data_IF_428379555579
#
_entry.id   IF_428379555579
#
_cell.length_a   1.000
_cell.length_b   1.000
_cell.length_c   1.000
_cell.angle_alpha   90.00
_cell.angle_beta   90.00
_cell.angle_gamma   90.00
#
_symmetry.space_group_name_H-M   'P 1'
#
loop_
_entity.id
_entity.type
_entity.pdbx_description
1 polymer ?
#
# COMPACT_ATOMS: atom_id res chain seq x y z
N UNK A 1 -28.78 -92.09 -36.41
CA UNK A 1 -27.72 -91.86 -37.26
C UNK A 1 -26.98 -90.44 -37.06
N UNK A 2 -26.10 -90.94 -37.05
CA UNK A 2 -24.10 -90.38 -36.69
C UNK A 2 -23.92 -89.18 -35.95
N UNK A 3 -23.12 -88.67 -35.22
CA UNK A 3 -21.90 -89.56 -35.20
C UNK A 3 -21.30 -89.22 -33.92
N UNK A 4 -20.70 -90.22 -33.21
CA UNK A 4 -18.68 -89.87 -31.71
C UNK A 4 -18.39 -89.18 -32.88
N UNK A 5 -17.50 -88.24 -31.76
CA UNK A 5 -16.27 -88.25 -31.69
C UNK A 5 -15.68 -88.22 -30.47
N UNK A 6 -14.62 -88.61 -29.78
CA UNK A 6 -14.03 -88.84 -27.91
C UNK A 6 -12.28 -88.08 -28.12
N UNK A 7 -12.01 -87.39 -27.71
CA UNK A 7 -10.53 -87.72 -27.59
C UNK A 7 -10.40 -86.62 -25.95
N UNK A 8 -10.55 -86.90 -24.85
CA UNK A 8 -9.53 -87.30 -23.79
C UNK A 8 -7.46 -86.69 -24.15
N UNK A 9 -7.85 -86.00 -23.32
CA UNK A 9 -6.49 -86.35 -22.32
C UNK A 9 -5.90 -85.31 -21.19
N UNK A 10 -5.54 -85.50 -19.73
CA UNK A 10 -4.29 -84.79 -19.49
C UNK A 10 -4.24 -83.95 -17.91
N UNK A 11 -4.22 -84.43 -16.95
CA UNK A 11 -3.51 -83.74 -16.09
C UNK A 11 -2.55 -82.76 -15.49
N UNK A 12 -2.82 -81.93 -14.55
CA UNK A 12 -1.75 -81.26 -14.07
C UNK A 12 -2.29 -80.00 -13.50
N UNK A 13 -2.25 -80.73 -11.97
CA UNK A 13 -1.78 -80.36 -10.36
C UNK A 13 -1.15 -78.80 -10.30
N UNK A 14 -1.59 -78.46 -8.92
CA UNK A 14 -0.72 -77.30 -8.17
C UNK A 14 -1.15 -76.12 -8.32
N UNK A 15 -1.80 -75.60 -7.12
CA UNK A 15 -1.64 -74.06 -6.40
C UNK A 15 -2.49 -73.73 -5.58
N UNK A 16 -2.76 -73.95 -4.40
CA UNK A 16 -3.13 -73.09 -3.85
C UNK A 16 -2.34 -71.73 -3.61
N UNK A 17 -3.38 -70.32 -3.76
CA UNK A 17 -2.51 -69.31 -3.81
C UNK A 17 -3.16 -68.98 -2.68
N UNK A 18 -2.38 -68.09 -1.59
CA UNK A 18 -2.66 -67.24 -0.22
C UNK A 18 -2.92 -66.28 -0.68
N UNK A 19 -4.43 -65.65 -0.62
CA UNK A 19 -4.69 -64.39 -0.71
C UNK A 19 -3.60 -63.58 0.59
N UNK A 20 -2.52 -62.78 0.16
CA UNK A 20 -2.38 -61.65 1.28
C UNK A 20 -3.22 -60.25 1.06
N UNK A 21 -3.87 -60.24 1.96
CA UNK A 21 -4.11 -58.66 2.33
C UNK A 21 -3.47 -57.93 2.36
N UNK A 22 -3.28 -57.03 1.52
CA UNK A 22 -2.40 -55.71 1.53
C UNK A 22 -3.16 -54.97 2.23
N UNK A 23 -3.12 -54.57 3.09
CA UNK A 23 -3.48 -53.31 4.08
C UNK A 23 -2.81 -52.10 3.23
N UNK A 24 -3.93 -51.69 1.76
CA UNK A 24 -3.39 -50.37 2.00
C UNK A 24 -3.32 -49.49 2.98
N UNK A 25 -2.40 -48.79 3.40
CA UNK A 25 -2.17 -47.43 3.99
C UNK A 25 -2.38 -46.45 2.76
N UNK A 26 -3.62 -46.00 2.48
CA UNK A 26 -4.05 -44.70 1.77
C UNK A 26 -2.81 -43.74 2.46
N UNK A 27 -1.92 -42.94 1.61
CA UNK A 27 -1.44 -42.15 2.03
C UNK A 27 -2.41 -40.90 2.08
N UNK A 28 -2.74 -40.37 3.29
CA UNK A 28 -3.74 -39.09 3.07
C UNK A 28 -2.57 -38.37 2.38
N UNK A 29 -3.41 -37.58 1.34
CA UNK A 29 -2.13 -35.79 0.54
C UNK A 29 -1.91 -35.36 1.88
N UNK A 30 -0.66 -34.93 2.23
CA UNK A 30 -0.20 -34.04 3.37
C UNK A 30 -1.01 -32.66 2.51
N UNK A 31 -1.92 -32.49 3.25
CA UNK A 31 -2.43 -31.22 3.24
C UNK A 31 -1.16 -29.75 3.20
N UNK A 32 -0.15 -29.59 1.85
CA UNK A 32 0.48 -28.31 1.78
C UNK A 32 -0.47 -27.10 2.45
N UNK A 33 0.19 -27.13 3.53
CA UNK A 33 -0.03 -25.88 4.33
C UNK A 33 0.25 -25.05 3.83
N UNK A 34 -0.61 -23.87 3.59
CA UNK A 34 -1.04 -22.57 2.49
C UNK A 34 0.35 -21.61 3.76
N UNK A 35 1.57 -21.46 3.16
CA UNK A 35 2.71 -20.81 3.98
C UNK A 35 1.70 -19.22 4.32
N UNK A 36 1.76 -19.54 5.54
CA UNK A 36 0.67 -17.97 6.23
C UNK A 36 1.96 -16.40 5.98
N UNK A 37 3.26 -16.78 5.55
CA UNK A 37 3.91 -15.72 5.34
C UNK A 37 4.52 -16.12 3.62
N UNK A 38 3.99 -15.42 2.75
CA UNK A 38 4.25 -15.62 1.74
C UNK A 38 5.90 -15.04 1.43
N UNK A 39 7.23 -15.97 0.75
CA UNK A 39 8.54 -15.45 0.78
C UNK A 39 8.11 -13.70 -0.05
N UNK A 40 8.59 -12.94 0.50
CA UNK A 40 8.40 -11.21 -0.45
C UNK A 40 10.20 -11.04 -0.81
N UNK A 41 10.65 -11.08 -1.87
CA UNK A 41 11.85 -10.43 -1.99
C UNK A 41 11.87 -8.93 -2.52
N UNK A 42 10.87 -8.22 -2.93
CA UNK A 42 10.38 -7.13 -3.71
C UNK A 42 9.09 -6.79 -3.70
N UNK A 43 9.13 -5.55 -2.93
CA UNK A 43 7.28 -4.75 -2.80
C UNK A 43 7.29 -3.83 -3.96
N UNK A 44 6.27 -3.62 -4.44
CA UNK A 44 5.42 -2.87 -5.34
C UNK A 44 4.83 -1.65 -4.79
N UNK A 45 4.75 -0.37 -3.99
CA UNK A 45 4.63 0.33 -3.51
C UNK A 45 3.38 1.39 -4.39
N UNK A 46 2.20 1.33 -4.08
CA UNK A 46 1.96 1.94 -5.08
C UNK A 46 1.34 3.16 -4.75
N UNK A 47 1.57 4.76 -5.08
CA UNK A 47 1.12 5.40 -4.54
C UNK A 47 -0.14 6.11 -5.62
N UNK A 48 -1.43 5.92 -4.72
CA UNK A 48 -2.89 6.82 -5.67
C UNK A 48 -3.26 7.89 -5.95
N UNK A 49 -3.82 8.11 -7.11
CA UNK A 49 -4.39 9.60 -7.24
C UNK A 49 -5.13 10.06 -6.10
N UNK A 50 -5.47 11.45 -6.48
CA UNK A 50 -7.12 11.83 -6.08
C UNK A 50 -8.51 11.38 -6.29
N UNK A 51 -9.16 11.03 -5.37
CA UNK A 51 -10.57 10.39 -5.79
C UNK A 51 -10.62 9.00 -6.16
N UNK A 52 -9.94 8.04 -5.55
CA UNK A 52 -9.66 6.29 -5.22
C UNK A 52 -10.47 6.14 -4.33
N UNK A 53 -11.44 5.89 -4.18
CA UNK A 53 -11.54 4.63 -3.37
C UNK A 53 -10.58 3.66 -3.13
N UNK A 54 -10.51 2.92 -1.70
CA UNK A 54 -9.54 2.12 -1.15
C UNK A 54 -9.79 0.79 -2.24
N UNK A 55 -11.05 0.28 -2.83
CA UNK A 55 -11.03 -0.68 -3.54
C UNK A 55 -10.41 -0.61 -4.80
N UNK A 56 -10.72 0.83 -5.80
CA UNK A 56 -10.03 1.03 -6.57
C UNK A 56 -8.36 1.67 -6.87
N UNK A 57 -8.14 1.64 -5.72
CA UNK A 57 -6.34 2.03 -5.47
C UNK A 57 -5.78 0.15 -5.32
N UNK A 58 -6.61 -0.71 -4.56
CA UNK A 58 -6.16 -1.76 -4.37
C UNK A 58 -6.14 -2.46 -5.98
N UNK A 59 -7.12 -2.32 -7.19
CA UNK A 59 -7.33 -2.72 -8.23
C UNK A 59 -6.81 -2.64 -9.22
N UNK A 60 -5.87 -1.05 -8.81
CA UNK A 60 -4.77 -0.28 -9.71
C UNK A 60 -3.38 -0.94 -9.44
N UNK A 61 -3.48 -1.33 -7.73
CA UNK A 61 -2.25 -2.16 -7.46
C UNK A 61 -1.99 -3.36 -8.09
N UNK A 62 -2.93 -4.37 -8.07
CA UNK A 62 -2.67 -5.39 -8.88
C UNK A 62 -3.04 -5.09 -10.25
N UNK A 63 -3.54 -4.47 -10.89
CA UNK A 63 -3.39 -4.04 -12.43
C UNK A 63 -1.55 -3.98 -12.80
N UNK A 64 -1.12 -3.27 -11.85
CA UNK A 64 0.38 -2.42 -11.71
C UNK A 64 1.34 -4.05 -11.71
N UNK A 65 0.78 -4.52 -10.42
CA UNK A 65 1.32 -5.85 -10.59
C UNK A 65 1.58 -6.72 -12.00
N UNK A 66 0.50 -6.98 -12.33
CA UNK A 66 0.27 -7.95 -13.59
C UNK A 66 0.80 -7.21 -14.22
N UNK A 67 1.23 -5.85 -14.92
CA UNK A 67 1.82 -5.52 -15.97
C UNK A 67 3.05 -5.52 -15.70
N UNK A 68 3.77 -5.19 -14.65
CA UNK A 68 5.37 -5.82 -14.40
C UNK A 68 5.47 -7.14 -14.11
N UNK A 69 4.59 -8.20 -14.04
CA UNK A 69 4.78 -9.41 -14.21
C UNK A 69 5.14 -9.72 -15.98
N UNK A 70 4.23 -8.98 -16.37
CA UNK A 70 4.47 -9.14 -17.86
C UNK A 70 5.86 -8.86 -18.44
N UNK A 71 6.24 -7.33 -18.21
CA UNK A 71 7.41 -6.73 -18.59
C UNK A 71 8.76 -7.46 -18.53
N UNK A 72 8.73 -8.32 -17.12
CA UNK A 72 9.70 -9.01 -16.65
C UNK A 72 9.48 -10.68 -17.43
N UNK A 73 8.50 -10.72 -18.13
CA UNK A 73 8.47 -12.54 -18.05
C UNK A 73 9.46 -12.91 -18.93
N UNK A 74 10.23 -11.82 -20.63
CA UNK A 74 10.97 -12.43 -20.96
C UNK A 74 12.41 -12.05 -20.50
N UNK A 75 12.66 -11.71 -19.12
CA UNK A 75 14.01 -11.32 -18.17
C UNK A 75 14.14 -12.62 -17.19
N UNK A 76 15.42 -13.57 -17.66
CA UNK A 76 15.93 -14.60 -17.06
C UNK A 76 16.02 -14.19 -15.23
N UNK A 77 16.32 -12.88 -14.74
CA UNK A 77 16.56 -12.43 -13.73
C UNK A 77 14.95 -12.16 -12.74
N UNK A 78 14.08 -11.46 -13.56
CA UNK A 78 12.81 -11.89 -13.14
C UNK A 78 12.39 -12.92 -12.71
N UNK A 79 12.54 -14.27 -12.62
CA UNK A 79 12.27 -15.33 -12.18
C UNK A 79 12.33 -15.81 -11.26
N UNK A 80 13.53 -15.32 -10.36
CA UNK A 80 13.60 -15.23 -9.13
C UNK A 80 13.31 -14.40 -8.06
N UNK A 81 12.34 -13.85 -8.57
CA UNK A 81 11.63 -12.40 -7.81
C UNK A 81 10.49 -12.96 -7.46
N UNK A 82 9.76 -12.88 -5.91
CA UNK A 82 8.31 -12.82 -5.60
C UNK A 82 8.27 -11.34 -5.23
N UNK A 83 7.48 -10.91 -6.00
CA UNK A 83 6.79 -9.52 -5.74
C UNK A 83 5.39 -9.35 -5.65
N UNK A 84 5.07 -8.77 -4.22
CA UNK A 84 4.35 -8.46 -3.76
C UNK A 84 4.07 -7.29 -4.51
N UNK A 85 2.73 -6.45 -3.91
CA UNK A 85 2.24 -5.29 -4.14
C UNK A 85 1.29 -4.65 -2.76
N UNK A 86 1.41 -3.43 -2.46
CA UNK A 86 1.10 -2.52 -1.66
C UNK A 86 0.31 -1.34 -1.33
N UNK A 87 -0.72 -0.93 -1.04
CA UNK A 87 -0.89 0.22 -1.77
C UNK A 87 -1.17 1.39 -0.26
N UNK A 88 -0.28 2.57 -0.78
CA UNK A 88 0.32 3.74 0.15
C UNK A 88 -0.73 4.39 -0.07
N UNK A 89 -2.26 4.44 0.27
CA UNK A 89 -3.46 4.92 0.30
C UNK A 89 -3.44 6.19 0.60
N UNK A 90 -3.52 7.01 -0.21
CA UNK A 90 -3.79 8.78 -0.64
C UNK A 90 -5.05 9.13 -0.03
N UNK A 91 -5.53 9.43 0.95
CA UNK A 91 -6.66 9.30 1.72
C UNK A 91 -7.21 10.95 1.08
N UNK A 92 -7.75 10.99 -0.36
CA UNK A 92 -8.50 12.26 -0.96
C UNK A 92 -9.76 12.12 -0.33
N UNK A 93 -10.61 13.43 -0.63
CA UNK A 93 -11.67 13.53 0.02
C UNK A 93 -13.26 12.93 -0.03
N UNK A 94 -13.09 11.40 -0.93
CA UNK A 94 -14.01 10.42 -0.22
C UNK A 94 -14.00 9.81 0.62
N UNK A 95 -13.24 9.21 1.61
CA UNK A 95 -13.32 8.55 2.89
C UNK A 95 -13.74 9.36 3.93
N UNK A 96 -13.19 10.47 3.82
CA UNK A 96 -14.01 11.81 4.94
C UNK A 96 -14.91 11.95 5.24
N UNK A 97 -16.09 11.02 5.04
CA UNK A 97 -17.35 11.56 4.90
C UNK A 97 -17.55 13.02 4.50
N UNK A 98 -16.67 13.68 3.64
CA UNK A 98 -16.47 15.14 3.54
C UNK A 98 -17.56 15.30 2.10
N UNK A 99 -18.98 15.53 1.99
CA UNK A 99 -19.12 16.09 0.96
C UNK A 99 -18.37 17.24 0.59
N UNK A 100 -18.05 16.74 -0.64
CA UNK A 100 -17.63 18.07 -1.68
C UNK A 100 -16.14 18.74 -2.05
N UNK A 101 -16.38 17.55 -3.29
CA UNK A 101 -14.49 17.11 -4.04
C UNK A 101 -13.73 19.02 -4.57
N UNK A 102 -14.07 20.13 -4.27
CA UNK A 102 -13.38 21.22 -3.78
C UNK A 102 -12.17 21.61 -3.12
N UNK A 103 -12.49 20.27 -1.76
CA UNK A 103 -11.20 20.59 -1.02
C UNK A 103 -10.18 20.04 -0.92
N UNK A 104 -10.04 19.00 -2.16
CA UNK A 104 -8.73 18.32 -3.17
C UNK A 104 -8.32 18.95 -4.07
N UNK A 105 -8.90 20.25 -4.37
CA UNK A 105 -8.56 21.05 -5.61
C UNK A 105 -7.60 22.24 -4.54
N UNK A 106 -7.75 22.53 -3.18
CA UNK A 106 -6.97 23.40 -2.46
C UNK A 106 -5.89 22.91 -1.57
N UNK A 107 -6.26 21.90 -1.63
CA UNK A 107 -4.84 20.27 -1.37
C UNK A 107 -3.57 20.70 -2.37
N UNK A 108 -4.37 20.18 -3.91
CA UNK A 108 -3.17 20.08 -4.81
C UNK A 108 -2.35 21.84 -4.64
N UNK A 109 -3.28 22.79 -4.31
CA UNK A 109 -2.38 24.28 -4.83
C UNK A 109 -1.17 24.28 -3.38
N UNK A 110 -2.04 23.88 -1.69
CA UNK A 110 -0.92 24.08 -0.89
C UNK A 110 0.27 22.92 -0.95
N UNK A 111 0.38 21.90 -1.25
CA UNK A 111 1.48 21.15 -1.46
C UNK A 111 2.02 21.46 -2.66
N UNK A 112 1.85 22.45 -3.57
CA UNK A 112 2.22 22.76 -4.76
C UNK A 112 2.99 24.13 -4.37
N UNK A 113 2.59 25.20 -3.28
CA UNK A 113 3.07 25.91 -2.79
C UNK A 113 4.11 25.61 -1.87
N UNK A 114 4.20 24.44 -1.31
CA UNK A 114 5.03 24.24 -0.33
C UNK A 114 6.80 23.23 -0.72
N UNK A 115 6.16 22.91 -2.40
CA UNK A 115 7.69 22.98 -3.43
C UNK A 115 7.78 23.50 -3.95
N UNK A 116 7.60 25.40 -3.95
CA UNK A 116 8.14 26.11 -4.47
C UNK A 116 8.38 27.58 -3.61
N UNK A 117 9.95 27.76 -3.30
CA UNK A 117 10.32 28.83 -2.65
C UNK A 117 9.96 29.89 -3.04
N UNK A 118 9.52 30.86 -1.57
CA UNK A 118 8.94 32.82 -1.57
C UNK A 118 8.08 32.73 -2.49
N UNK A 119 8.64 32.95 -3.84
CA UNK A 119 7.86 33.50 -4.85
C UNK A 119 6.32 33.55 -5.50
N UNK A 120 6.02 32.23 -5.22
CA UNK A 120 4.37 32.15 -4.79
C UNK A 120 3.57 32.53 -3.89
N UNK A 121 4.33 32.62 -2.77
CA UNK A 121 3.36 33.54 -2.02
C UNK A 121 2.45 35.18 -2.07
N UNK A 122 3.30 35.76 -3.19
CA UNK A 122 2.67 36.38 -4.04
C UNK A 122 1.74 36.68 -4.83
N UNK A 123 0.77 35.25 -5.16
CA UNK A 123 -0.01 34.87 -6.35
C UNK A 123 -1.12 34.45 -5.85
N UNK A 124 -1.44 34.61 -4.63
CA UNK A 124 -2.14 34.16 -3.63
C UNK A 124 -3.89 34.83 -4.33
N UNK A 125 -3.59 35.98 -5.04
CA UNK A 125 -4.94 36.80 -5.27
C UNK A 125 -5.48 36.13 -6.61
N UNK A 126 -5.05 34.98 -7.62
CA UNK A 126 -5.69 34.67 -8.07
C UNK A 126 -6.71 33.25 -7.75
N UNK A 127 -6.10 32.83 -6.64
CA UNK A 127 -7.01 31.73 -6.14
C UNK A 127 -7.96 32.52 -5.18
N UNK A 128 -7.91 33.66 -4.64
CA UNK A 128 -9.40 34.57 -4.41
C UNK A 128 -9.87 34.79 -5.16
N UNK A 129 -9.34 35.35 -6.46
CA UNK A 129 -10.87 35.51 -7.57
C UNK A 129 -11.77 34.35 -7.90
N UNK A 130 -10.94 33.14 -7.63
CA UNK A 130 -12.52 31.89 -7.49
C UNK A 130 -13.11 31.42 -6.48
N UNK A 131 -12.66 32.19 -5.16
CA UNK A 131 -12.87 32.01 -3.39
C UNK A 131 -14.05 33.13 -3.88
N UNK A 132 -13.70 34.30 -4.38
CA UNK A 132 -14.32 35.44 -4.38
C UNK A 132 -15.82 35.67 -5.45
N UNK A 133 -15.83 34.73 -5.94
CA UNK A 133 -16.71 34.17 -7.24
C UNK A 133 -16.75 35.44 -7.68
N UNK A 134 -15.68 36.14 -8.81
CA UNK A 134 -14.97 36.70 -9.76
C UNK A 134 -15.25 36.18 -11.13
N UNK A 135 -15.95 35.13 -11.19
CA UNK A 135 -15.86 33.85 -12.09
C UNK A 135 -15.97 34.77 -13.45
N UNK A 136 -15.23 35.88 -14.13
CA UNK A 136 -15.35 36.51 -15.25
C UNK A 136 -14.26 36.02 -16.12
N UNK A 137 -13.48 35.36 -15.87
CA UNK A 137 -12.42 34.36 -16.85
C UNK A 137 -13.30 32.77 -17.15
N UNK A 138 -13.43 32.51 -15.83
CA UNK A 138 -14.43 30.97 -16.12
C UNK A 138 -15.75 31.02 -17.09
N UNK A 139 -16.16 31.82 -16.95
CA UNK A 139 -16.98 32.14 -18.15
C UNK A 139 -16.74 32.25 -19.43
N UNK A 140 -15.25 32.63 -20.01
CA UNK A 140 -14.42 32.11 -20.75
C UNK A 140 -14.21 31.17 -21.61
N UNK A 141 -13.71 29.94 -20.45
CA UNK A 141 -13.68 28.54 -20.62
C UNK A 141 -14.80 27.82 -20.94
N UNK A 142 -16.01 28.07 -20.12
CA UNK A 142 -17.60 27.74 -20.31
C UNK A 142 -18.16 28.30 -21.88
N UNK A 143 -17.79 28.86 -22.37
CA UNK A 143 -17.78 29.53 -24.11
C UNK A 143 -16.70 28.93 -24.95
N UNK A 144 -15.91 28.11 -24.18
CA UNK A 144 -15.02 27.58 -25.61
C UNK A 144 -15.26 26.44 -25.45
N UNK A 145 -16.04 25.47 -24.58
CA UNK A 145 -15.80 24.02 -24.19
C UNK A 145 -17.43 24.00 -23.69
N UNK A 146 -18.16 23.17 -24.70
CA UNK A 146 -19.96 23.46 -24.59
C UNK A 146 -20.40 22.69 -23.13
N UNK A 147 -19.77 21.94 -22.73
CA UNK A 147 -19.85 20.99 -21.42
C UNK A 147 -19.04 21.12 -20.29
N UNK A 148 -18.52 22.51 -20.00
CA UNK A 148 -17.92 23.16 -19.02
C UNK A 148 -18.99 24.22 -18.21
N UNK A 149 -20.14 24.28 -19.26
CA UNK A 149 -21.37 24.85 -18.24
C UNK A 149 -21.95 23.82 -17.07
N UNK A 150 -21.85 22.64 -17.60
CA UNK A 150 -22.57 21.60 -16.52
C UNK A 150 -21.44 21.66 -15.47
N UNK A 151 -20.53 21.74 -15.45
CA UNK A 151 -19.10 21.53 -14.36
C UNK A 151 -19.36 23.00 -13.72
N UNK A 152 -19.75 24.23 -14.35
CA UNK A 152 -19.84 25.42 -13.92
C UNK A 152 -21.29 26.20 -13.44
N UNK A 153 -21.90 24.97 -13.62
CA UNK A 153 -23.46 24.79 -12.69
C UNK A 153 -23.59 23.96 -11.46
N UNK A 154 -22.75 23.00 -11.45
CA UNK A 154 -21.88 22.39 -10.36
C UNK A 154 -21.48 22.53 -9.36
N UNK A 155 -20.46 23.82 -9.86
CA UNK A 155 -19.82 24.72 -8.34
C UNK A 155 -20.71 25.69 -8.61
N UNK A 156 -21.46 26.34 -9.23
CA UNK A 156 -22.63 27.50 -8.98
C UNK A 156 -23.27 27.16 -7.53
N UNK A 157 -24.39 26.06 -7.84
CA UNK A 157 -25.08 25.13 -6.96
C UNK A 157 -24.38 25.05 -5.58
N UNK A 158 -22.71 24.43 -5.43
CA UNK A 158 -22.41 24.39 -4.05
C UNK A 158 -22.31 25.50 -3.55
N UNK A 159 -22.70 26.84 -4.19
CA UNK A 159 -22.61 28.77 -3.31
C UNK A 159 -23.31 28.75 -2.35
N UNK A 160 -24.84 27.84 -1.61
CA UNK A 160 -25.64 28.83 -1.24
C UNK A 160 -25.48 28.25 0.45
N UNK A 161 -24.94 28.02 1.12
CA UNK A 161 -24.94 27.96 2.54
C UNK A 161 -23.57 27.74 3.34
N UNK A 162 -22.68 27.11 2.93
CA UNK A 162 -21.55 26.46 3.29
C UNK A 162 -20.31 26.45 3.32
N UNK A 163 -19.59 27.63 2.44
CA UNK A 163 -18.42 27.84 2.23
C UNK A 163 -18.02 28.86 3.73
N UNK A 164 -18.27 29.67 4.27
CA UNK A 164 -17.87 30.17 5.03
C UNK A 164 -17.25 30.17 6.78
N UNK A 165 -18.24 28.56 7.07
CA UNK A 165 -17.97 27.96 8.19
C UNK A 165 -17.36 26.68 8.13
N UNK A 166 -16.84 26.19 6.86
CA UNK A 166 -15.90 25.62 6.87
C UNK A 166 -14.68 25.65 6.47
N UNK A 167 -14.02 26.99 5.41
CA UNK A 167 -13.08 27.61 5.54
C UNK A 167 -12.12 27.79 6.91
N UNK A 168 -12.97 28.00 7.97
CA UNK A 168 -11.40 27.37 9.18
C UNK A 168 -11.49 26.33 9.65
N UNK A 169 -12.00 25.24 8.84
CA UNK A 169 -11.93 23.64 9.06
C UNK A 169 -11.25 23.25 8.40
N UNK A 170 -11.06 23.59 7.18
CA UNK A 170 -9.85 23.01 5.66
C UNK A 170 -8.18 23.64 6.50
N UNK A 171 -8.42 25.21 6.43
CA UNK A 171 -7.34 25.75 6.86
C UNK A 171 -6.15 25.27 8.24
N UNK A 172 -7.45 24.47 8.86
CA UNK A 172 -6.76 23.38 9.75
C UNK A 172 -6.43 22.03 10.18
N UNK A 173 -6.78 21.43 8.65
CA UNK A 173 -6.41 20.09 8.66
C UNK A 173 -6.41 19.60 7.51
N UNK A 174 -5.79 19.98 6.05
CA UNK A 174 -5.41 19.49 4.77
C UNK A 174 -4.56 18.44 4.97
N UNK A 175 -4.76 17.19 3.80
CA UNK A 175 -4.57 16.47 3.87
C UNK A 175 -2.82 15.79 5.03
N UNK A 176 -2.68 15.44 5.73
CA UNK A 176 -2.18 15.76 6.93
C UNK A 176 -0.52 15.02 7.06
N UNK A 177 0.91 15.33 7.42
CA UNK A 177 1.47 14.60 8.03
C UNK A 177 1.36 13.37 8.55
N UNK A 178 0.31 12.93 8.77
CA UNK A 178 -0.18 11.74 9.33
C UNK A 178 -0.46 10.59 8.04
N UNK A 179 -0.48 10.85 7.03
CA UNK A 179 -0.22 9.83 5.65
C UNK A 179 1.44 9.24 5.73
N UNK A 180 1.51 10.53 4.95
CA UNK A 180 3.20 10.95 5.18
C UNK A 180 3.93 9.79 6.21
N UNK A 181 3.80 9.80 7.55
CA UNK A 181 4.27 9.05 8.50
C UNK A 181 3.70 7.95 8.76
N UNK A 182 2.69 7.46 8.17
CA UNK A 182 2.34 6.18 8.05
C UNK A 182 3.15 5.33 6.72
N UNK A 183 3.01 6.17 6.10
CA UNK A 183 4.03 5.61 4.31
C UNK A 183 5.01 5.08 4.99
N UNK A 184 5.43 6.31 5.20
CA UNK A 184 7.02 6.01 5.35
C UNK A 184 7.58 5.14 6.66
N UNK A 185 6.84 4.83 7.54
CA UNK A 185 6.83 4.12 8.92
C UNK A 185 6.68 2.38 8.14
N UNK A 186 5.82 2.07 6.75
CA UNK A 186 5.53 0.87 6.36
C UNK A 186 6.54 0.68 5.69
N UNK A 187 7.05 1.75 4.75
CA UNK A 187 8.97 1.88 3.76
C UNK A 187 9.82 1.15 4.26
N UNK A 188 9.53 1.82 5.73
CA UNK A 188 10.75 1.24 6.58
C UNK A 188 10.68 0.07 7.36
N UNK A 189 9.73 -0.28 7.66
CA UNK A 189 9.07 -2.12 7.90
C UNK A 189 9.42 -2.66 6.76
N UNK A 190 9.36 -2.67 5.54
CA UNK A 190 9.57 -3.40 4.42
C UNK A 190 11.22 -3.74 3.90
N UNK A 191 11.63 -2.55 4.05
CA UNK A 191 13.43 -2.02 4.02
C UNK A 191 13.94 -3.23 5.55
N UNK A 192 13.87 -2.88 6.65
CA UNK A 192 14.03 -3.64 7.47
C UNK A 192 13.60 -5.46 7.21
N UNK A 193 12.51 -6.06 6.55
CA UNK A 193 12.04 -7.25 6.41
C UNK A 193 12.95 -7.38 5.30
N UNK A 194 13.62 -6.83 4.46
CA UNK A 194 15.07 -7.25 3.78
C UNK A 194 14.27 -6.95 2.10
N UNK A 195 13.36 -5.79 1.77
CA UNK A 195 12.38 -5.93 0.68
C UNK A 195 13.04 -4.85 -0.34
N UNK A 196 13.79 -5.20 -1.76
CA UNK A 196 13.53 -4.10 -2.62
C UNK A 196 12.15 -3.54 -2.62
N UNK A 197 12.27 -2.25 -2.77
CA UNK A 197 11.02 -1.04 -2.67
C UNK A 197 10.67 -0.66 -4.47
N UNK A 198 10.34 -0.94 -5.00
CA UNK A 198 9.45 0.03 -6.66
C UNK A 198 8.36 0.86 -6.24
N UNK A 199 8.86 1.89 -6.13
CA UNK A 199 7.82 2.67 -6.24
C UNK A 199 6.68 3.24 -7.09
N UNK A 200 5.97 3.13 -6.99
CA UNK A 200 4.98 3.77 -8.59
C UNK A 200 3.80 4.73 -7.98
N UNK A 201 4.08 5.87 -8.39
CA UNK A 201 2.86 6.87 -8.53
C UNK A 201 2.29 7.12 -9.76
N UNK A 202 0.69 7.17 -9.74
CA UNK A 202 0.25 8.00 -10.44
C UNK A 202 -0.75 9.04 -10.31
N UNK A 203 -0.75 10.35 -10.75
CA UNK A 203 -1.36 11.73 -11.13
C UNK A 203 -0.90 11.81 -9.54
N UNK A 204 -1.61 12.90 -8.97
CA UNK A 204 -1.24 13.30 -7.52
C UNK A 204 -0.32 12.50 -6.24
N UNK A 205 -0.22 11.42 -6.22
CA UNK A 205 0.01 10.06 -5.71
C UNK A 205 1.52 10.09 -6.10
N UNK A 206 2.27 11.02 -7.06
CA UNK A 206 3.38 11.37 -7.09
C UNK A 206 3.90 12.12 -5.85
N UNK A 207 3.31 13.24 -5.22
CA UNK A 207 3.76 13.67 -4.13
C UNK A 207 4.07 12.90 -3.13
N UNK A 208 3.50 12.19 -3.02
CA UNK A 208 3.57 11.29 -1.87
C UNK A 208 4.90 9.94 -2.13
N UNK A 209 5.19 9.34 -3.42
CA UNK A 209 6.48 8.85 -3.97
C UNK A 209 7.41 9.94 -3.55
N UNK A 210 7.23 11.12 -4.03
CA UNK A 210 8.69 11.89 -4.18
C UNK A 210 8.69 12.07 -2.16
N UNK A 211 7.97 12.13 -1.84
CA UNK A 211 8.21 12.49 -0.44
C UNK A 211 8.86 11.00 0.03
N UNK A 212 8.32 10.16 -0.37
CA UNK A 212 8.62 8.59 0.47
C UNK A 212 10.39 8.42 -0.24
N UNK A 213 10.55 8.84 -1.36
CA UNK A 213 12.17 8.90 -2.18
C UNK A 213 12.81 9.56 -1.50
N UNK A 214 13.01 10.72 -1.11
CA UNK A 214 13.49 11.32 -0.09
C UNK A 214 13.75 10.97 1.15
N UNK A 215 13.70 9.89 1.68
CA UNK A 215 13.89 9.26 2.80
C UNK A 215 14.70 7.44 2.17
N UNK A 216 14.25 7.22 0.93
CA UNK A 216 14.50 5.45 0.86
C UNK A 216 16.55 5.68 0.21
N UNK A 217 16.57 4.79 0.51
CA UNK A 217 18.10 4.19 -0.24
C UNK A 217 18.07 3.96 -1.77
N UNK A 218 18.44 4.63 -2.55
CA UNK A 218 18.42 4.67 -3.97
C UNK A 218 19.29 3.55 -4.30
N UNK A 219 19.95 2.39 -3.41
CA UNK A 219 20.14 1.26 -4.15
C UNK A 219 19.33 -0.08 -3.57
N UNK A 220 18.10 0.05 -3.14
CA UNK A 220 17.33 -0.55 -2.60
C UNK A 220 16.13 -0.02 -2.84
N UNK A 221 15.84 1.04 -3.64
CA UNK A 221 14.63 1.50 -4.17
C UNK A 221 14.58 2.08 -5.55
N UNK A 222 13.93 1.93 -6.39
CA UNK A 222 13.26 2.84 -7.25
C UNK A 222 12.25 3.42 -7.74
N UNK A 223 11.86 4.46 -8.14
CA UNK A 223 10.56 5.56 -8.18
C UNK A 223 10.34 5.49 -9.95
N UNK A 224 8.53 5.09 -10.40
CA UNK A 224 8.45 5.07 -11.53
C UNK A 224 6.85 5.81 -11.69
N UNK A 225 7.17 6.84 -12.30
CA UNK A 225 5.99 7.92 -12.93
C UNK A 225 5.28 8.08 -13.50
N UNK A 226 3.97 7.42 -13.12
CA UNK A 226 2.35 7.38 -13.91
C UNK A 226 1.72 8.46 -14.17
N UNK A 227 1.32 9.31 -15.45
CA UNK A 227 0.87 10.54 -15.62
C UNK A 227 0.92 11.35 -14.20
N UNK A 228 2.52 11.91 -13.95
CA UNK A 228 2.92 13.19 -12.82
C UNK A 228 2.17 14.27 -12.75
N UNK A 229 1.36 14.38 -12.34
CA UNK A 229 1.11 15.62 -11.82
C UNK A 229 2.10 16.86 -11.16
N UNK A 230 3.28 16.05 -10.23
CA UNK A 230 4.13 16.81 -10.31
C UNK A 230 5.49 17.13 -10.49
N UNK A 231 5.76 18.01 -10.80
CA UNK A 231 7.63 18.74 -11.69
C UNK A 231 8.43 18.14 -11.35
N UNK A 232 8.65 17.31 -10.45
CA UNK A 232 9.89 16.71 -9.93
C UNK A 232 9.43 15.15 -10.10
N UNK A 233 10.42 14.41 -10.81
CA UNK A 233 10.31 13.33 -11.06
C UNK A 233 11.49 12.53 -10.84
N UNK A 234 11.46 11.67 -9.61
CA UNK A 234 12.71 10.76 -9.68
C UNK A 234 13.13 9.28 -10.28
N UNK A 235 12.88 9.16 -10.97
CA UNK A 235 12.76 8.28 -12.03
C UNK A 235 12.28 7.67 -13.52
N UNK A 236 12.24 7.05 -14.39
CA UNK A 236 11.40 7.49 -15.51
C UNK A 236 9.72 7.50 -14.99
N UNK A 237 9.42 8.18 -16.10
CA UNK A 237 8.01 8.66 -16.47
C UNK A 237 7.32 8.20 -17.60
N UNK A 238 5.82 7.90 -17.49
CA UNK A 238 5.07 8.21 -18.41
C UNK A 238 4.01 8.80 -18.64
N UNK A 239 3.44 9.84 -19.72
CA UNK A 239 2.63 10.35 -19.77
C UNK A 239 2.23 10.37 -20.93
N UNK A 240 1.02 10.39 -21.22
CA UNK A 240 0.37 9.92 -22.40
C UNK A 240 -0.01 11.24 -23.22
N UNK A 241 -0.11 11.84 -24.62
CA UNK A 241 -0.14 13.35 -25.22
C UNK A 241 -1.26 13.51 -25.25
N UNK A 242 -2.19 12.34 -24.63
CA UNK A 242 -3.88 12.43 -24.94
C UNK A 242 -4.33 12.77 -23.33
N UNK A 243 -3.54 12.63 -22.46
CA UNK A 243 -4.08 12.90 -21.03
C UNK A 243 -4.17 14.39 -21.25
N UNK A 244 -5.54 14.91 -21.14
CA UNK A 244 -6.14 16.04 -21.21
C UNK A 244 -6.27 16.85 -19.63
N UNK A 245 -5.99 15.98 -18.72
CA UNK A 245 -5.84 16.30 -17.30
C UNK A 245 -4.51 16.98 -17.30
N UNK A 246 -3.32 16.44 -17.05
CA UNK A 246 -1.96 16.71 -17.37
C UNK A 246 -1.60 17.84 -18.22
N UNK A 247 -2.24 17.97 -19.59
CA UNK A 247 -2.60 18.78 -20.66
C UNK A 247 -2.89 20.37 -19.80
N UNK A 248 -3.96 20.18 -19.24
CA UNK A 248 -4.86 21.08 -18.56
C UNK A 248 -3.66 21.76 -17.73
N UNK A 249 -3.48 21.14 -16.29
CA UNK A 249 -2.37 21.37 -15.49
C UNK A 249 -1.67 22.65 -16.00
N UNK A 250 -0.23 21.95 -16.91
CA UNK A 250 0.70 22.44 -17.68
C UNK A 250 0.35 23.43 -17.86
N UNK A 251 -0.82 23.99 -18.61
CA UNK A 251 -1.16 25.12 -19.04
C UNK A 251 -1.23 26.36 -17.88
N UNK A 252 -1.84 26.23 -16.52
CA UNK A 252 -2.20 26.52 -15.45
C UNK A 252 -1.06 27.33 -14.21
N UNK A 253 -0.33 26.45 -14.19
CA UNK A 253 0.66 26.71 -12.94
C UNK A 253 2.24 26.77 -12.91
N UNK A 254 3.00 27.70 -12.60
CA UNK A 254 4.44 27.40 -12.96
C UNK A 254 5.49 26.18 -12.22
N UNK A 255 6.25 25.79 -13.18
CA UNK A 255 6.87 24.42 -12.52
C UNK A 255 5.79 23.47 -13.48
N UNK A 256 6.69 23.44 -15.00
CA UNK A 256 5.64 21.92 -15.53
C UNK A 256 5.72 20.48 -15.06
N UNK A 257 4.98 20.05 -14.98
CA UNK A 257 4.84 18.12 -15.11
C UNK A 257 5.61 17.97 -16.18
N UNK A 258 6.40 16.90 -16.16
CA UNK A 258 7.50 16.42 -17.44
C UNK A 258 6.34 16.01 -18.66
N UNK A 259 6.94 16.32 -20.01
CA UNK A 259 6.36 16.65 -20.97
C UNK A 259 5.85 15.01 -21.54
N UNK A 260 4.94 15.13 -21.73
CA UNK A 260 4.37 13.66 -22.62
C UNK A 260 5.19 13.07 -23.54
N UNK A 261 5.84 12.37 -22.80
CA UNK A 261 6.62 11.07 -24.14
C UNK A 261 5.85 9.82 -24.43
N UNK A 262 4.67 9.20 -24.56
CA UNK A 262 4.02 8.23 -25.38
C UNK A 262 3.12 8.84 -26.01
N UNK A 263 2.48 8.69 -27.44
CA UNK A 263 1.10 8.65 -28.04
C UNK A 263 0.24 7.34 -27.25
N UNK A 264 -0.72 7.61 -26.61
CA UNK A 264 -1.32 6.43 -26.30
C UNK A 264 -2.34 6.17 -26.65
N UNK A 265 -3.18 5.27 -27.87
CA UNK A 265 -4.02 5.86 -28.51
C UNK A 265 -5.44 6.14 -27.68
N UNK A 266 -6.56 6.51 -28.21
CA UNK A 266 -7.90 6.82 -27.34
C UNK A 266 -8.15 6.07 -26.58
N UNK A 267 -9.16 6.08 -25.45
CA UNK A 267 -9.80 4.89 -25.04
C UNK A 267 -11.01 5.58 -25.08
N UNK A 268 -12.14 5.14 -25.31
CA UNK A 268 -13.63 5.45 -24.84
C UNK A 268 -14.00 4.94 -24.20
N UNK A 269 -13.84 4.14 -22.88
CA UNK A 269 -13.78 3.64 -21.49
C UNK A 269 -12.98 5.27 -20.67
N UNK A 270 -11.94 5.78 -20.84
CA UNK A 270 -11.42 7.47 -20.44
C UNK A 270 -11.17 8.09 -21.44
N UNK A 271 -12.01 9.60 -21.46
CA UNK A 271 -12.19 10.15 -22.31
C UNK A 271 -11.11 11.02 -22.38
N UNK A 272 -10.63 11.40 -20.95
CA UNK A 272 -9.64 12.30 -20.14
C UNK A 272 -8.32 12.07 -20.84
N UNK A 273 -7.97 10.71 -21.11
CA UNK A 273 -6.94 9.50 -21.16
C UNK A 273 -6.09 10.01 -19.92
N UNK A 274 -6.48 10.18 -18.88
CA UNK A 274 -5.72 10.11 -17.53
C UNK A 274 -5.56 8.66 -16.58
N UNK A 275 -6.99 8.25 -16.90
CA UNK A 275 -7.41 7.20 -15.78
C UNK A 275 -5.95 5.94 -15.92
N UNK A 276 -5.40 5.45 -14.70
CA UNK A 276 -4.48 4.30 -14.15
C UNK A 276 -4.72 3.26 -15.04
N UNK A 277 -5.74 2.68 -15.07
CA UNK A 277 -6.11 1.49 -16.09
C UNK A 277 -6.39 1.71 -17.59
N UNK A 278 -7.69 2.48 -17.42
CA UNK A 278 -8.01 2.82 -18.72
C UNK A 278 -7.40 3.49 -19.73
N UNK A 279 -6.32 4.02 -19.62
CA UNK A 279 -5.86 4.89 -20.60
C UNK A 279 -4.72 4.03 -20.19
N UNK A 280 -3.44 4.09 -19.19
CA UNK A 280 -1.86 3.84 -18.88
C UNK A 280 -1.61 2.32 -18.68
N UNK A 281 -3.07 1.68 -18.29
CA UNK A 281 -2.85 -0.12 -18.15
C UNK A 281 -3.65 -0.89 -18.63
N UNK A 282 -4.02 -0.54 -20.16
CA UNK A 282 -5.31 -1.21 -20.86
C UNK A 282 -4.35 -1.94 -21.35
N UNK A 283 -4.91 -3.35 -21.71
CA UNK A 283 -4.21 -4.28 -22.53
C UNK A 283 -4.33 -4.54 -23.82
N UNK A 284 -5.13 -3.51 -24.42
CA UNK A 284 -5.16 -3.06 -25.92
C UNK A 284 -4.53 -1.87 -26.27
N UNK A 285 -3.65 -1.54 -25.59
CA UNK A 285 -2.80 -0.22 -25.52
C UNK A 285 -1.45 -0.49 -25.38
N UNK A 286 -0.85 0.55 -26.20
CA UNK A 286 0.85 0.41 -25.69
C UNK A 286 0.99 0.77 -24.33
N UNK A 287 0.55 1.68 -24.04
CA UNK A 287 0.53 2.36 -22.45
C UNK A 287 1.51 1.06 -21.63
N UNK A 288 0.73 0.19 -21.69
CA UNK A 288 0.44 -1.15 -20.77
C UNK A 288 1.40 -1.48 -20.80
N UNK A 289 2.37 -2.13 -22.09
CA UNK A 289 3.56 -2.40 -22.39
C UNK A 289 4.83 -1.40 -22.21
N UNK A 290 4.56 -0.33 -22.23
CA UNK A 290 5.80 1.05 -21.62
C UNK A 290 5.43 0.80 -20.00
N UNK A 291 5.06 0.60 -19.58
CA UNK A 291 4.51 0.96 -18.01
C UNK A 291 5.52 -0.50 -18.17
N UNK A 292 5.45 -1.65 -18.23
CA UNK A 292 5.58 -2.89 -17.44
C UNK A 292 7.16 -2.90 -17.73
N UNK A 293 7.61 -2.34 -19.13
CA UNK A 293 9.16 -2.34 -19.64
C UNK A 293 9.75 -1.84 -18.38
N UNK A 294 9.46 -0.35 -18.35
CA UNK A 294 10.17 0.66 -17.13
C UNK A 294 9.93 -0.04 -15.79
N UNK A 295 9.11 -0.34 -15.33
CA UNK A 295 8.55 -0.91 -14.24
C UNK A 295 9.55 -2.26 -14.03
N UNK A 296 9.61 -2.80 -14.89
CA UNK A 296 10.64 -4.22 -15.00
C UNK A 296 11.94 -3.80 -14.78
N UNK A 297 12.58 -3.02 -15.79
CA UNK A 297 13.95 -2.41 -15.80
C UNK A 297 14.36 -1.96 -14.38
N UNK A 298 13.31 -0.88 -13.76
CA UNK A 298 13.86 -0.50 -12.70
C UNK A 298 13.63 -1.27 -11.32
N UNK A 299 12.61 -2.38 -11.76
CA UNK A 299 12.95 -3.61 -10.44
C UNK A 299 13.89 -4.43 -10.83
N UNK A 300 14.49 -4.43 -11.67
CA UNK A 300 15.69 -5.92 -11.97
C UNK A 300 16.75 -4.82 -11.40
N UNK A 301 17.13 -4.26 -11.38
CA UNK A 301 18.96 -3.04 -10.99
C UNK A 301 17.98 -3.23 -9.43
N UNK A 302 17.58 -3.51 -8.79
CA UNK A 302 17.46 -3.44 -7.38
C UNK A 302 18.18 -4.09 -6.70
N UNK A 303 19.05 -3.76 -5.75
CA UNK A 303 19.66 -5.07 -4.91
C UNK A 303 18.88 -4.68 -3.44
N UNK A 304 18.45 -5.89 -2.82
CA UNK A 304 17.92 -6.23 -1.44
C UNK A 304 18.76 -5.69 -0.21
N UNK A 305 18.07 -5.20 0.34
CA UNK A 305 18.71 -4.71 1.94
C UNK A 305 19.19 -6.28 2.84
N UNK A 306 20.15 -6.13 3.44
CA UNK A 306 20.13 -7.34 4.52
C UNK A 306 18.76 -6.93 5.35
N UNK A 307 17.89 -8.03 5.57
CA UNK A 307 17.22 -8.33 6.88
C UNK A 307 17.45 -7.44 8.38
N UNK A 308 17.07 -7.20 8.92
CA UNK A 308 17.11 -6.70 10.05
C UNK A 308 15.43 -6.70 11.30
N UNK A 309 14.45 -7.02 10.44
CA UNK A 309 13.32 -7.56 11.00
C UNK A 309 12.93 -8.69 10.38
N UNK A 310 11.74 -9.47 10.73
CA UNK A 310 11.45 -10.45 10.41
C UNK A 310 9.86 -10.57 9.91
N UNK A 311 9.69 -11.17 8.62
CA UNK A 311 8.37 -11.30 8.44
C UNK A 311 7.41 -11.80 9.40
N UNK A 312 5.72 -11.61 9.45
CA UNK A 312 5.54 -12.44 10.19
C UNK A 312 3.71 -12.49 9.41
N UNK A 313 2.99 -12.91 10.40
CA UNK A 313 1.75 -12.96 9.83
C UNK A 313 0.56 -12.19 9.63
N UNK A 314 1.29 -11.74 10.96
CA UNK A 314 1.09 -9.96 10.71
C UNK A 314 2.27 -9.62 11.53
N UNK A 315 2.44 -7.83 11.46
CA UNK A 315 3.29 -7.58 12.79
C UNK A 315 2.92 -6.14 13.01
N UNK A 316 3.72 -5.22 13.54
CA UNK A 316 3.21 -4.87 14.46
C UNK A 316 4.41 -3.60 14.69
N UNK A 317 4.39 -2.14 14.08
CA UNK A 317 5.42 -1.59 13.99
C UNK A 317 5.62 -0.04 15.01
N UNK A 318 5.91 0.27 15.68
CA UNK A 318 6.06 1.50 16.38
C UNK A 318 7.10 2.52 15.67
N UNK A 319 6.91 3.58 15.60
CA UNK A 319 8.10 4.93 15.36
C UNK A 319 7.49 5.38 16.49
N UNK A 320 7.89 7.03 16.44
CA UNK A 320 7.28 8.34 17.26
C UNK A 320 8.59 9.37 16.54
N UNK A 321 7.92 10.86 17.10
CA UNK A 321 8.73 11.94 16.38
C UNK A 321 10.03 12.17 17.88
N UNK A 322 10.90 13.15 17.20
CA UNK A 322 12.34 13.58 18.10
C UNK A 322 12.80 12.37 19.21
N UNK A 323 13.65 12.50 19.82
CA UNK A 323 14.36 11.32 20.70
C UNK A 323 13.45 10.66 21.70
N UNK A 324 14.00 9.89 22.16
CA UNK A 324 13.49 9.17 23.51
C UNK A 324 13.76 7.63 23.43
N UNK A 325 12.56 6.58 24.05
CA UNK A 325 12.53 5.25 24.03
C UNK A 325 10.87 5.49 24.42
N UNK A 326 10.06 4.63 23.40
CA UNK A 326 9.28 4.28 23.20
C UNK A 326 8.98 2.46 23.45
N UNK A 327 8.53 1.85 24.33
CA UNK A 327 8.80 0.94 24.26
C UNK A 327 7.28 -0.02 23.74
N UNK A 328 7.22 -1.21 22.37
CA UNK A 328 6.15 -1.59 21.73
C UNK A 328 5.62 -2.54 23.00
N UNK A 329 4.40 -2.78 23.31
CA UNK A 329 4.12 -3.80 24.13
C UNK A 329 2.41 -4.34 23.23
N UNK A 330 3.10 -6.20 23.43
CA UNK A 330 1.79 -6.88 22.66
C UNK A 330 1.65 -7.53 23.60
N UNK A 331 0.25 -7.84 24.24
CA UNK A 331 -0.32 -9.17 24.97
C UNK A 331 -1.14 -10.13 23.78
N UNK A 332 -0.09 -11.08 23.88
CA UNK A 332 -0.81 -12.39 22.92
C UNK A 332 -1.91 -13.09 23.86
N UNK A 333 -2.49 -13.75 22.85
CA UNK A 333 -4.27 -14.26 23.78
C UNK A 333 -4.04 -15.15 24.55
N UNK A 334 -3.04 -15.65 24.65
CA UNK A 334 -2.23 -17.18 25.62
C UNK A 334 -2.14 -16.33 26.96
N UNK A 335 -1.73 -14.90 27.53
CA UNK A 335 -1.65 -13.99 28.48
C UNK A 335 0.08 -13.63 28.08
N UNK A 336 0.75 -14.54 26.91
CA UNK A 336 2.33 -13.42 27.37
C UNK A 336 2.11 -12.24 26.70
N UNK A 337 2.63 -11.79 27.47
CA UNK A 337 3.00 -10.08 27.12
C UNK A 337 4.58 -9.86 26.87
N UNK A 338 4.62 -9.39 25.14
CA UNK A 338 6.17 -9.20 24.73
C UNK A 338 6.01 -8.01 24.34
N UNK A 339 7.71 -7.49 25.23
CA UNK A 339 7.87 -6.02 25.08
C UNK A 339 9.31 -6.44 25.14
N UNK A 340 10.60 -5.16 25.47
CA UNK A 340 11.52 -4.80 25.78
C UNK A 340 12.33 -6.02 27.10
N UNK A 341 11.47 -6.18 27.77
CA UNK A 341 12.28 -7.02 28.91
C UNK A 341 11.82 -8.70 28.55
N UNK A 342 10.54 -8.89 28.25
CA UNK A 342 10.41 -9.80 27.13
C UNK A 342 10.16 -10.42 25.94
N UNK A 343 11.00 -10.32 25.40
CA UNK A 343 11.14 -10.65 23.74
C UNK A 343 10.25 -11.55 22.86
N UNK A 344 10.42 -12.90 23.47
CA UNK A 344 9.66 -14.05 22.75
C UNK A 344 8.45 -14.26 23.71
N UNK A 345 7.35 -13.86 23.11
CA UNK A 345 6.21 -14.77 23.36
C UNK A 345 5.50 -15.68 22.57
N UNK A 346 4.43 -16.28 23.01
CA UNK A 346 4.02 -17.88 22.68
C UNK A 346 4.00 -17.69 21.01
N UNK A 347 3.37 -16.93 20.68
CA UNK A 347 2.87 -16.48 19.14
C UNK A 347 3.67 -15.76 18.24
N UNK A 348 4.62 -14.73 18.96
CA UNK A 348 5.20 -13.98 18.05
C UNK A 348 6.65 -13.50 18.94
N UNK A 349 7.69 -12.60 18.13
CA UNK A 349 8.18 -11.87 19.02
C UNK A 349 8.58 -10.81 18.66
N UNK A 350 9.33 -9.67 19.76
CA UNK A 350 10.04 -8.26 19.40
C UNK A 350 11.21 -8.36 19.02
N UNK A 351 11.36 -8.15 17.37
CA UNK A 351 13.18 -8.63 17.01
C UNK A 351 13.92 -7.00 16.72
N UNK A 352 12.88 -6.00 16.78
CA UNK A 352 13.81 -5.15 16.67
C UNK A 352 12.64 -3.66 18.24
N UNK A 353 13.76 -3.79 18.95
CA UNK A 353 13.77 -2.37 19.89
C UNK A 353 14.36 -1.66 20.23
N UNK A 354 14.08 -0.32 19.63
CA UNK A 354 15.10 1.17 19.43
C UNK A 354 15.07 1.96 20.91
N UNK A 355 15.73 1.56 21.63
CA UNK A 355 15.91 2.40 22.60
C UNK A 355 16.35 4.38 22.49
N UNK A 356 16.62 4.63 21.17
CA UNK A 356 16.86 6.09 20.97
C UNK A 356 16.24 6.70 19.67
N UNK A 357 16.28 7.80 19.39
CA UNK A 357 15.34 8.55 18.36
C UNK A 357 14.40 8.22 17.78
N UNK A 358 14.38 7.98 16.47
CA UNK A 358 12.40 7.81 16.20
C UNK A 358 12.07 6.67 16.52
N UNK A 359 12.48 5.85 16.85
CA UNK A 359 12.22 4.15 16.49
C UNK A 359 12.89 3.48 14.96
N UNK A 360 12.52 2.34 14.66
CA UNK A 360 10.79 2.02 14.84
C UNK A 360 11.30 0.71 15.72
N UNK A 361 10.23 0.28 16.52
CA UNK A 361 10.33 -0.72 16.93
C UNK A 361 9.30 -2.07 16.44
N UNK A 362 9.44 -3.28 16.43
CA UNK A 362 8.95 -4.28 15.76
C UNK A 362 8.82 -5.17 16.30
N UNK A 363 7.35 -5.94 16.04
CA UNK A 363 6.78 -7.10 16.65
C UNK A 363 6.59 -7.87 15.23
N UNK A 364 6.43 -9.20 15.12
CA UNK A 364 6.44 -10.33 14.29
C UNK A 364 5.12 -11.45 14.73
N UNK A 365 4.27 -11.69 14.46
CA UNK A 365 3.65 -12.75 14.67
C UNK A 365 3.86 -13.86 14.10
N UNK A 366 3.83 -15.44 14.49
CA UNK A 366 4.71 -16.50 14.14
C UNK A 366 3.71 -16.83 12.51
N UNK A 367 4.97 -17.13 11.19
CA UNK A 367 4.10 -17.84 10.28
C UNK A 367 4.08 -19.35 10.14
N UNK A 368 4.38 -19.62 11.27
CA UNK A 368 4.10 -21.15 11.91
C UNK A 368 2.98 -21.48 12.08
N UNK A 369 1.84 -21.68 11.51
CA UNK A 369 0.56 -22.35 11.95
C UNK A 369 0.47 -22.66 13.37
N UNK A 370 0.89 -24.09 13.62
CA UNK A 370 1.30 -24.52 15.21
C UNK A 370 1.25 -23.36 15.96
N UNK A 371 2.02 -22.43 15.79
CA UNK A 371 2.68 -21.46 17.25
C UNK A 371 2.01 -20.70 17.28
N UNK A 372 1.01 -19.72 15.97
CA UNK A 372 0.20 -18.47 16.09
C UNK A 372 -1.17 -18.73 16.98
N UNK A 373 -1.39 -18.11 17.55
CA UNK A 373 -2.42 -18.43 18.28
C UNK A 373 -3.54 -17.11 17.58
N UNK A 374 -5.06 -17.87 18.03
CA UNK A 374 -6.20 -17.15 17.51
C UNK A 374 -6.65 -16.33 18.95
N UNK A 375 -7.18 -15.62 18.83
CA UNK A 375 -7.89 -14.47 19.80
C UNK A 375 -7.38 -13.43 19.60
N UNK A 376 -7.79 -12.26 20.78
CA UNK A 376 -7.33 -10.84 20.57
C UNK A 376 -5.66 -10.55 21.03
N UNK A 377 -5.04 -10.26 19.95
CA UNK A 377 -3.59 -9.01 20.61
C UNK A 377 -3.95 -8.05 20.74
N UNK A 378 -3.65 -7.77 22.18
CA UNK A 378 -3.57 -5.83 22.45
C UNK A 378 -2.09 -5.40 22.31
N UNK A 379 -2.24 -4.41 21.05
CA UNK A 379 -0.53 -3.55 20.91
C UNK A 379 -0.75 -2.58 21.41
N UNK A 380 -0.15 -1.98 22.15
CA UNK A 380 0.08 -0.60 22.68
C UNK A 380 1.31 -0.25 23.00
N UNK A 381 1.80 0.87 23.69
CA UNK A 381 3.26 1.25 24.14
C UNK A 381 3.09 1.85 25.46
N UNK A 382 4.19 1.67 25.95
CA UNK A 382 4.51 2.58 27.20
C UNK A 382 5.94 3.89 26.80
N UNK A 383 5.54 4.95 27.13
CA UNK A 383 6.73 5.87 26.64
C UNK A 383 7.41 5.81 28.23
N UNK A 384 8.93 5.13 28.04
CA UNK A 384 9.99 4.61 29.08
C UNK A 384 10.67 5.66 29.20
N UNK A 385 11.31 6.30 28.36
CA UNK A 385 11.53 7.77 28.63
C UNK A 385 11.94 8.96 27.86
N UNK A 386 10.74 8.80 27.23
CA UNK A 386 10.64 10.06 25.88
C UNK A 386 10.26 11.04 27.01
N UNK A 387 10.51 12.66 26.15
CA UNK A 387 9.96 13.35 26.51
C UNK A 387 8.41 13.49 26.83
N UNK A 388 7.82 14.24 27.55
CA UNK A 388 6.42 14.08 27.50
C UNK A 388 5.62 14.70 25.76
N UNK A 389 4.53 14.56 25.35
CA UNK A 389 3.68 15.26 24.46
C UNK A 389 3.99 14.42 22.95
N UNK A 390 5.62 13.51 23.47
CA UNK A 390 5.87 12.67 21.96
C UNK A 390 4.60 12.08 21.28
N UNK A 391 4.11 11.79 19.72
CA UNK A 391 3.43 11.53 18.99
C UNK A 391 3.71 10.18 18.59
N UNK A 392 3.03 8.79 19.09
CA UNK A 392 3.22 7.99 18.67
C UNK A 392 2.71 7.25 17.57
N UNK A 393 3.42 6.70 16.49
CA UNK A 393 2.56 6.18 15.60
C UNK A 393 2.95 4.69 15.43
N UNK A 394 2.09 4.23 15.40
CA UNK A 394 1.72 2.44 15.64
C UNK A 394 0.88 2.18 14.40
N UNK A 395 1.68 0.65 13.85
CA UNK A 395 0.89 0.05 12.23
C UNK A 395 0.81 -1.09 12.40
N UNK A 396 -0.38 -1.62 12.17
CA UNK A 396 -0.70 -3.01 11.69
C UNK A 396 -0.77 -3.41 10.75
N UNK A 397 0.11 -4.45 9.93
CA UNK A 397 0.10 -4.65 8.73
C UNK A 397 0.18 -6.21 8.33
N UNK A 398 -0.18 -6.71 7.52
CA UNK A 398 0.09 -8.81 7.08
C UNK A 398 0.82 -8.64 6.02
N UNK A 399 1.42 -9.57 5.94
CA UNK A 399 2.34 -9.94 4.83
C UNK A 399 1.52 -9.86 3.20
N UNK A 400 -0.13 -10.30 3.49
CA UNK A 400 -0.60 -10.08 2.65
C UNK A 400 -1.28 -9.09 1.90
N UNK A 401 -1.61 -7.92 2.72
CA UNK A 401 -2.69 -7.05 1.93
C UNK A 401 -2.22 -5.74 2.56
N UNK A 402 -0.65 -5.22 3.34
CA UNK A 402 -0.01 -4.54 3.45
C UNK A 402 -0.62 -3.96 4.96
N UNK A 403 -0.54 -2.32 5.03
CA UNK A 403 -1.18 -2.08 6.04
C UNK A 403 -2.81 -2.10 6.31
N UNK A 404 -3.16 -2.77 8.05
CA UNK A 404 -4.54 -2.68 8.25
C UNK A 404 -4.89 -1.61 8.54
N UNK A 405 -3.87 -1.06 9.73
CA UNK A 405 -4.29 0.18 10.51
C UNK A 405 -3.85 0.75 10.76
N UNK A 406 -3.29 2.32 11.11
CA UNK A 406 -2.37 3.14 11.33
C UNK A 406 -3.43 4.03 12.93
N UNK A 407 -2.60 3.88 13.86
CA UNK A 407 -3.19 4.89 15.21
C UNK A 407 -2.01 5.93 15.23
N UNK A 408 -2.15 7.05 15.51
CA UNK A 408 -1.65 7.87 16.21
C UNK A 408 -1.84 8.57 17.70
N UNK A 409 -1.10 8.59 18.16
CA UNK A 409 -1.64 8.84 19.45
C UNK A 409 -0.45 9.64 20.90
N UNK A 410 -0.74 10.41 21.22
CA UNK A 410 0.21 10.82 22.35
C UNK A 410 0.83 10.30 23.04
N UNK A 411 2.23 9.88 23.50
CA UNK A 411 2.89 8.33 24.37
C UNK A 411 2.96 9.09 25.67
N UNK A 412 2.23 10.20 26.26
CA UNK A 412 1.94 10.79 27.47
C UNK A 412 3.32 11.06 28.36
N UNK A 413 3.60 11.21 29.57
CA UNK A 413 4.64 11.41 30.13
C UNK A 413 5.03 9.94 30.63
N UNK A 414 6.73 9.94 30.45
CA UNK A 414 7.40 8.91 30.95
C UNK A 414 7.46 8.30 32.12
N UNK A 415 6.99 6.77 31.85
CA UNK A 415 6.48 5.76 33.00
C UNK A 415 7.82 4.93 33.45
N UNK A 416 8.89 4.75 32.58
CA UNK A 416 9.72 3.68 32.82
C UNK A 416 8.94 2.28 33.09
N UNK A 417 10.14 1.29 33.58
CA UNK A 417 9.11 0.08 34.32
C UNK A 417 8.07 0.57 34.85
N UNK A 418 7.75 1.43 35.42
CA UNK A 418 6.28 1.29 35.96
C UNK A 418 5.16 1.19 35.27
N UNK A 419 5.30 1.83 33.73
CA UNK A 419 4.39 1.73 32.56
C UNK A 419 4.59 0.22 32.05
N UNK A 420 4.78 -0.61 32.25
CA UNK A 420 5.26 -2.30 31.57
C UNK A 420 4.23 -2.74 31.94
N UNK A 421 3.26 -2.92 33.53
CA UNK A 421 2.49 -3.85 33.44
C UNK A 421 0.84 -3.10 33.04
N UNK A 422 0.84 -1.51 32.53
CA UNK A 422 0.01 -1.10 32.42
C UNK A 422 -0.12 -0.12 30.54
N UNK A 423 0.47 -1.06 29.86
CA UNK A 423 0.80 -0.03 28.16
C UNK A 423 -0.39 0.53 27.74
N UNK A 424 -0.40 1.51 27.40
CA UNK A 424 -1.38 2.52 26.57
C UNK A 424 -1.35 1.68 25.25
N UNK A 425 -2.52 0.60 25.37
CA UNK A 425 -3.12 0.13 24.35
C UNK A 425 -3.90 0.66 23.18
N UNK A 426 -3.31 0.87 21.85
CA UNK A 426 -3.37 1.82 20.92
C UNK A 426 -4.29 0.67 19.87
N UNK A 427 -4.50 -0.43 20.23
CA UNK A 427 -5.11 -1.06 18.99
C UNK A 427 -5.40 -2.14 19.17
N UNK A 428 -5.99 -3.29 18.43
CA UNK A 428 -6.13 -4.78 18.55
C UNK A 428 -6.28 -5.56 17.40
N UNK A 429 -5.34 -6.84 17.27
CA UNK A 429 -5.52 -7.52 16.04
C UNK A 429 -6.46 -8.68 16.82
N UNK A 430 -7.62 -9.20 16.15
CA UNK A 430 -8.37 -10.42 16.00
C UNK A 430 -7.73 -11.35 15.23
N UNK A 431 -7.09 -12.73 15.55
CA UNK A 431 -7.19 -13.46 14.64
C UNK A 431 -7.43 -14.23 14.62
N UNK A 432 -7.81 -15.24 13.70
CA UNK A 432 -9.54 -16.26 13.65
C UNK A 432 -8.83 -17.04 12.55
N UNK A 433 -8.61 -18.42 12.95
CA UNK A 433 -8.59 -19.55 11.93
C UNK A 433 -10.12 -20.08 11.97
N UNK A 434 -9.85 -19.94 10.04
CA UNK A 434 -11.69 -20.31 9.52
C UNK A 434 -12.01 -21.73 9.26
N UNK A 435 -12.81 -22.20 9.14
CA UNK A 435 -13.13 -23.54 8.83
C UNK A 435 -12.64 -24.76 7.63
N UNK A 436 -12.17 -23.45 6.50
CA UNK A 436 -11.40 -23.46 5.91
C UNK A 436 -10.12 -24.20 6.10
N UNK A 437 -9.65 -24.10 7.41
CA UNK A 437 -8.04 -23.91 7.96
C UNK A 437 -7.31 -22.65 7.32
N UNK A 438 -7.93 -21.73 6.62
CA UNK A 438 -7.18 -20.29 6.32
C UNK A 438 -7.26 -19.62 7.78
N UNK A 439 -6.20 -18.68 8.00
CA UNK A 439 -6.12 -17.66 8.71
C UNK A 439 -6.72 -15.90 8.67
N UNK A 440 -6.85 -15.58 9.55
CA UNK A 440 -7.71 -13.96 9.43
C UNK A 440 -7.78 -12.95 10.24
N UNK A 441 -7.09 -11.65 10.18
CA UNK A 441 -6.66 -10.92 11.14
C UNK A 441 -7.54 -9.51 10.38
N UNK A 442 -8.33 -9.13 11.82
CA UNK A 442 -8.99 -7.96 11.98
C UNK A 442 -8.57 -6.94 12.61
N UNK A 443 -8.22 -5.45 12.28
CA UNK A 443 -8.08 -4.59 13.47
C UNK A 443 -8.94 -3.88 13.65
N UNK A 444 -8.76 -3.36 14.62
CA UNK A 444 -10.11 -2.70 15.95
C UNK A 444 -9.57 -1.76 16.73
#
# INVERSE_FOLDING_TARGET
MRNRIRLRSALALLGCARAAVFAGIAAVPAFAHAQLCPERTHTLAFFNGVWNTPDEAYSGARTLLATLREGMASDPRGAGLAVGAEVFYNASGLERRALDGIEDLAEVFEQRAAELDEALSQRWELFWEVVDGRLAWWRKIAQAVPRANELADALVQARNARILARTARLAAAPPTGADYAAHRLRLQALSMQGHGLLMVGHSQGNFFLNTAWRAADAAHAAAVHLAPAASVVNGPHLLSSNDTVIAALRGMVPGLPPPANLAIPFSADDVTGHMLVETYLDARRNGRAAAGAMMAQALLQLARPAPSASPGFFTATLAWDGEGDLDLHVLEPGGAHVHYGARIGAAGALDLDNIKGHGPEHYHASCDPARLQAGTYSIGLNNYAAPAGRTATLQLATAEHGVLRTVRLDAGAARGPAGDEAPQIAMRAAVARQPDGSWTVRAH
#
